data_IF_620006213279
#
_entry.id   IF_620006213279
#
_cell.length_a   1.000
_cell.length_b   1.000
_cell.length_c   1.000
_cell.angle_alpha   90.00
_cell.angle_beta   90.00
_cell.angle_gamma   90.00
#
_symmetry.space_group_name_H-M   'P 1'
#
loop_
_entity.id
_entity.type
_entity.pdbx_description
1 polymer ?
#
# COMPACT_ATOMS: atom_id res chain seq x y z
N UNK A 1 9.89 25.74 -17.06
CA UNK A 1 9.45 25.49 -16.39
C UNK A 1 8.27 24.06 -16.76
N UNK A 2 9.19 23.02 -16.43
CA UNK A 2 8.26 21.89 -16.92
C UNK A 2 7.98 21.20 -15.64
N UNK A 3 6.08 21.45 -15.42
CA UNK A 3 5.61 20.88 -14.81
C UNK A 3 6.02 19.43 -14.29
N UNK A 4 6.47 18.85 -13.17
CA UNK A 4 6.30 17.88 -12.51
C UNK A 4 5.15 17.21 -12.56
N UNK A 5 4.45 16.55 -13.64
CA UNK A 5 2.72 15.92 -13.74
C UNK A 5 3.17 14.80 -13.22
N UNK A 6 2.92 14.02 -11.90
CA UNK A 6 1.90 12.85 -11.82
C UNK A 6 1.60 12.48 -12.70
N UNK A 7 2.20 11.14 -13.79
CA UNK A 7 1.41 10.75 -14.59
C UNK A 7 0.31 9.96 -13.71
N UNK A 8 -1.02 10.13 -13.82
CA UNK A 8 -2.14 9.32 -13.18
C UNK A 8 -2.30 8.01 -14.29
N UNK A 9 -2.06 8.26 -15.46
CA UNK A 9 -1.53 7.68 -16.42
C UNK A 9 -0.50 6.54 -16.76
N UNK A 10 -0.70 5.48 -16.81
CA UNK A 10 0.57 4.15 -16.57
C UNK A 10 -0.06 3.63 -18.15
N UNK A 11 0.93 3.77 -18.85
CA UNK A 11 0.55 2.60 -20.06
C UNK A 11 0.74 1.26 -19.90
N UNK A 12 0.12 0.27 -20.14
CA UNK A 12 0.22 -1.16 -19.54
C UNK A 12 0.36 -1.81 -21.01
N UNK A 13 1.23 -2.95 -20.95
CA UNK A 13 1.40 -3.32 -22.35
C UNK A 13 1.30 -5.05 -21.85
N UNK A 14 0.12 -5.49 -22.31
CA UNK A 14 -0.06 -6.84 -22.14
C UNK A 14 0.59 -7.84 -23.45
N UNK A 15 1.15 -8.94 -22.94
CA UNK A 15 1.15 -10.06 -23.98
C UNK A 15 0.73 -11.31 -23.38
N UNK A 16 -0.13 -11.89 -24.44
CA UNK A 16 -0.59 -12.98 -24.05
C UNK A 16 -0.39 -14.15 -25.36
N UNK A 17 0.59 -14.87 -25.01
CA UNK A 17 0.80 -16.33 -25.86
C UNK A 17 -0.24 -17.23 -25.40
N UNK A 18 -0.84 -17.50 -26.80
CA UNK A 18 -1.84 -18.30 -27.11
C UNK A 18 -1.11 -19.35 -28.23
N UNK A 19 -1.56 -21.34 -28.59
CA UNK A 19 -1.33 -22.08 -28.80
C UNK A 19 -0.79 -21.69 -30.14
N UNK A 20 -0.97 -20.97 -31.33
CA UNK A 20 -1.43 -20.11 -32.53
C UNK A 20 -0.87 -18.76 -32.61
N UNK A 21 -0.49 -17.98 -31.66
CA UNK A 21 0.14 -16.46 -32.06
C UNK A 21 -0.41 -15.43 -30.57
N UNK A 22 0.90 -14.96 -30.73
CA UNK A 22 0.75 -13.71 -29.34
C UNK A 22 -0.14 -12.30 -29.63
N UNK A 23 -1.18 -12.36 -28.52
CA UNK A 23 -1.89 -11.53 -28.62
C UNK A 23 -1.22 -9.73 -27.45
N UNK A 24 -0.94 -9.02 -28.46
CA UNK A 24 -0.28 -7.99 -27.69
C UNK A 24 -1.33 -7.00 -27.38
N UNK A 25 -1.62 -6.44 -25.84
CA UNK A 25 -2.73 -5.16 -26.32
C UNK A 25 -2.00 -3.94 -25.25
N UNK A 26 -1.83 -2.69 -25.81
CA UNK A 26 -1.52 -1.86 -24.97
C UNK A 26 -2.18 -0.90 -24.80
N UNK A 27 -2.97 -0.32 -23.95
CA UNK A 27 -3.83 0.69 -23.47
C UNK A 27 -3.22 1.60 -22.17
N UNK A 28 -3.75 2.92 -22.45
CA UNK A 28 -3.44 3.74 -20.95
C UNK A 28 -4.66 3.31 -20.09
N UNK A 29 -3.78 3.43 -18.50
CA UNK A 29 -4.52 2.94 -17.61
C UNK A 29 -4.82 3.84 -16.44
N UNK A 30 -5.69 4.66 -16.82
CA UNK A 30 -6.07 5.84 -15.26
C UNK A 30 -5.78 5.30 -13.90
N UNK A 31 -4.72 5.12 -13.02
CA UNK A 31 -4.63 5.23 -11.27
C UNK A 31 -5.73 5.92 -10.63
N UNK A 32 -6.33 6.46 -10.68
CA UNK A 32 -7.56 7.12 -9.97
C UNK A 32 -8.33 6.80 -10.77
N UNK A 33 -8.91 6.11 -11.98
CA UNK A 33 -10.22 6.41 -12.12
C UNK A 33 -10.82 5.43 -12.63
N UNK A 34 -9.51 4.53 -13.15
CA UNK A 34 -10.21 3.01 -13.33
C UNK A 34 -9.60 2.10 -12.33
N UNK A 35 -10.46 0.50 -12.66
CA UNK A 35 -10.03 -0.47 -11.62
C UNK A 35 -9.98 -1.51 -12.50
N UNK A 36 -8.77 -1.92 -12.13
CA UNK A 36 -8.22 -3.36 -12.71
C UNK A 36 -8.86 -4.11 -12.63
N UNK A 37 -10.19 -4.75 -11.81
CA UNK A 37 -11.11 -5.72 -11.84
C UNK A 37 -12.00 -5.55 -12.93
N UNK A 38 -12.40 -4.50 -13.02
CA UNK A 38 -13.44 -4.22 -14.32
C UNK A 38 -12.61 -4.31 -15.67
N UNK A 39 -11.52 -3.78 -16.08
CA UNK A 39 -10.66 -3.92 -16.62
C UNK A 39 -10.19 -5.34 -17.09
N UNK A 40 -10.13 -6.46 -16.06
CA UNK A 40 -9.82 -7.70 -16.36
C UNK A 40 -10.88 -8.25 -16.48
N UNK A 41 -12.32 -8.11 -16.44
CA UNK A 41 -13.23 -8.72 -16.75
C UNK A 41 -14.03 -8.25 -18.01
N UNK A 42 -13.33 -7.36 -18.47
CA UNK A 42 -14.12 -6.70 -19.81
C UNK A 42 -13.03 -7.19 -20.69
N UNK A 43 -11.59 -7.94 -20.77
CA UNK A 43 -10.54 -8.31 -21.37
C UNK A 43 -10.61 -9.68 -21.48
N UNK A 44 -11.42 -10.56 -20.12
CA UNK A 44 -11.74 -11.77 -19.95
C UNK A 44 -12.96 -12.26 -21.39
N UNK A 45 -13.63 -10.71 -20.80
CA UNK A 45 -15.87 -10.96 -21.88
C UNK A 45 -15.02 -10.76 -23.59
N UNK A 46 -13.81 -10.22 -24.16
CA UNK A 46 -13.66 -9.51 -25.09
C UNK A 46 -12.49 -10.70 -25.98
N UNK A 47 -12.12 -10.94 -25.53
CA UNK A 47 -10.55 -12.23 -25.55
C UNK A 47 -11.35 -13.46 -25.28
N UNK A 48 -12.06 -14.05 -24.23
CA UNK A 48 -12.51 -15.56 -24.28
C UNK A 48 -11.59 -15.65 -23.04
N UNK A 49 -11.05 -15.22 -22.49
CA UNK A 49 -9.96 -15.71 -21.13
C UNK A 49 -10.53 -16.72 -20.22
N UNK A 50 -9.44 -17.79 -19.94
CA UNK A 50 -9.74 -18.71 -18.98
C UNK A 50 -9.37 -18.23 -17.57
N UNK A 51 -9.75 -18.53 -16.85
CA UNK A 51 -9.75 -17.83 -15.26
C UNK A 51 -8.57 -18.15 -14.69
N UNK A 52 -7.62 -19.03 -15.41
CA UNK A 52 -6.23 -18.84 -15.00
C UNK A 52 -5.20 -17.71 -15.79
N UNK A 53 -5.64 -17.64 -16.90
CA UNK A 53 -5.09 -16.40 -17.80
C UNK A 53 -5.88 -15.22 -16.87
N UNK A 54 -7.12 -14.97 -16.69
CA UNK A 54 -7.43 -13.72 -15.92
C UNK A 54 -6.55 -13.47 -14.90
N UNK A 55 -6.37 -14.29 -13.70
CA UNK A 55 -5.17 -14.07 -12.70
C UNK A 55 -3.96 -13.53 -13.17
N UNK A 56 -3.33 -14.42 -14.16
CA UNK A 56 -2.33 -13.73 -14.67
C UNK A 56 -2.02 -12.32 -15.28
N UNK A 57 -3.35 -11.95 -16.07
CA UNK A 57 -3.40 -10.45 -16.89
C UNK A 57 -3.81 -9.76 -15.43
N UNK A 58 -4.57 -10.20 -13.97
CA UNK A 58 -4.17 -8.73 -13.50
C UNK A 58 -2.88 -8.82 -12.70
N UNK A 59 -2.49 -10.38 -12.17
CA UNK A 59 -0.78 -9.44 -11.79
C UNK A 59 -0.19 -8.73 -12.59
N UNK A 60 0.08 -8.86 -13.68
CA UNK A 60 1.04 -8.51 -14.87
C UNK A 60 0.65 -6.63 -14.92
N UNK A 61 -1.18 -6.70 -14.93
CA UNK A 61 -1.57 -5.02 -14.78
C UNK A 61 -0.89 -4.21 -12.75
N UNK A 62 -0.77 -5.17 -12.75
CA UNK A 62 -0.74 -4.62 -11.54
C UNK A 62 0.89 -4.73 -11.03
N UNK A 63 1.74 -5.31 -11.78
CA UNK A 63 2.93 -5.15 -11.27
C UNK A 63 3.74 -4.14 -12.21
N UNK A 64 2.99 -3.78 -13.35
CA UNK A 64 3.38 -2.59 -14.50
C UNK A 64 2.94 -1.52 -13.42
N UNK A 65 1.66 -1.46 -12.65
CA UNK A 65 1.51 -0.08 -12.25
C UNK A 65 2.18 -0.05 -11.39
N UNK A 66 2.77 -0.91 -10.20
CA UNK A 66 3.99 -0.77 -9.35
C UNK A 66 5.35 -0.39 -9.68
N UNK A 67 5.62 -0.92 -10.76
CA UNK A 67 6.86 -1.11 -11.68
C UNK A 67 6.86 0.74 -12.13
N UNK A 68 5.87 0.79 -12.80
CA UNK A 68 5.92 2.57 -13.21
C UNK A 68 5.73 3.70 -11.97
N UNK A 69 4.97 3.53 -10.99
CA UNK A 69 4.92 4.00 -9.52
C UNK A 69 6.40 3.91 -9.26
N UNK A 70 7.18 3.33 -8.86
CA UNK A 70 8.75 2.94 -8.69
C UNK A 70 9.28 3.64 -9.01
N UNK A 71 9.37 3.61 -10.51
CA UNK A 71 10.22 4.59 -11.52
C UNK A 71 9.93 6.28 -11.36
N UNK A 72 8.86 6.45 -11.47
CA UNK A 72 8.49 7.66 -11.10
C UNK A 72 9.07 8.20 -9.86
N UNK A 73 9.52 7.68 -9.11
CA UNK A 73 9.78 7.76 -7.87
C UNK A 73 11.56 7.90 -7.46
N UNK A 74 11.77 6.69 -8.59
CA UNK A 74 13.22 6.68 -8.73
C UNK A 74 14.07 8.08 -9.87
N UNK A 75 13.38 8.25 -10.92
CA UNK A 75 13.15 9.50 -12.08
C UNK A 75 13.36 11.07 -11.17
N UNK A 76 12.29 10.81 -9.83
CA UNK A 76 12.57 12.35 -9.03
C UNK A 76 13.40 12.21 -8.38
N UNK A 77 13.71 10.94 -7.97
CA UNK A 77 15.18 11.10 -7.15
C UNK A 77 16.78 11.37 -8.26
N UNK A 78 16.81 11.60 -9.39
CA UNK A 78 17.54 11.35 -9.89
C UNK A 78 17.77 12.85 -10.86
N UNK A 79 16.49 13.38 -10.88
CA UNK A 79 16.45 14.92 -11.57
C UNK A 79 16.85 15.61 -9.63
N UNK A 80 17.23 15.44 -9.10
CA UNK A 80 17.32 16.44 -7.63
C UNK A 80 19.06 16.31 -7.23
N UNK A 81 19.28 15.38 -7.53
CA UNK A 81 21.26 15.03 -7.78
C UNK A 81 21.50 15.75 -8.29
N UNK A 82 22.84 16.96 -8.08
CA UNK A 82 23.67 17.44 -8.75
C UNK A 82 25.10 15.95 -8.54
N UNK A 83 25.57 16.20 -9.84
CA UNK A 83 26.43 15.50 -9.94
C UNK A 83 27.86 15.47 -9.01
N UNK A 84 27.88 14.69 -7.99
CA UNK A 84 28.94 14.51 -7.35
C UNK A 84 29.15 12.82 -6.83
N UNK A 85 30.35 12.18 -7.67
CA UNK A 85 31.68 12.11 -6.60
C UNK A 85 31.26 10.81 -5.90
N UNK A 86 32.36 10.11 -5.99
CA UNK A 86 32.25 8.94 -5.19
C UNK A 86 32.41 9.56 -3.95
N UNK A 87 31.64 9.22 -3.10
CA UNK A 87 31.35 9.33 -1.65
C UNK A 87 31.58 7.74 -1.05
N UNK A 88 32.45 7.12 -0.97
CA UNK A 88 33.13 5.88 0.56
C UNK A 88 32.04 5.92 1.49
N UNK A 89 32.50 4.55 1.59
CA UNK A 89 31.51 3.10 2.15
C UNK A 89 31.95 3.88 4.18
N UNK A 90 31.45 4.87 3.98
CA UNK A 90 31.88 5.41 5.90
C UNK A 90 30.85 5.87 6.61
N UNK A 91 29.97 6.13 5.82
CA UNK A 91 28.47 6.76 6.96
C UNK A 91 27.31 5.98 7.59
N UNK A 92 27.64 4.74 7.55
CA UNK A 92 26.29 3.93 8.34
C UNK A 92 26.67 3.85 9.96
N UNK A 93 27.82 3.94 10.15
CA UNK A 93 28.45 3.47 11.31
C UNK A 93 27.77 4.72 12.32
N UNK A 94 28.38 5.49 11.89
CA UNK A 94 28.02 7.01 12.66
C UNK A 94 27.01 7.88 12.94
N UNK A 95 25.87 7.40 12.12
CA UNK A 95 24.89 7.51 12.57
C UNK A 95 23.76 6.57 13.55
N UNK A 96 24.09 5.46 13.91
CA UNK A 96 23.37 4.49 14.39
C UNK A 96 24.44 4.59 16.27
N UNK A 97 25.47 5.25 15.98
CA UNK A 97 26.25 5.09 16.98
C UNK A 97 25.80 6.32 17.97
N UNK A 98 25.03 7.64 17.71
CA UNK A 98 24.43 8.68 18.21
C UNK A 98 23.20 8.32 19.59
N UNK A 99 23.84 8.84 20.61
CA UNK A 99 22.90 8.68 21.93
C UNK A 99 21.74 9.22 21.91
N UNK A 100 21.77 10.50 20.97
CA UNK A 100 19.90 10.82 20.97
C UNK A 100 19.57 9.96 20.18
N UNK A 101 19.47 9.04 18.84
CA UNK A 101 18.90 8.48 18.51
C UNK A 101 18.45 7.67 18.96
N UNK A 102 19.87 6.70 19.76
CA UNK A 102 19.24 5.86 20.92
C UNK A 102 18.02 5.82 21.70
N UNK A 103 18.10 7.02 22.55
CA UNK A 103 17.11 7.68 23.43
C UNK A 103 15.95 7.76 22.63
N UNK A 104 16.02 8.22 21.42
CA UNK A 104 14.62 7.83 20.47
C UNK A 104 13.96 6.97 20.75
N UNK A 105 14.89 6.14 20.18
CA UNK A 105 14.51 4.70 20.02
C UNK A 105 13.39 3.85 21.22
N UNK A 106 14.67 4.07 22.24
CA UNK A 106 14.28 3.78 23.53
C UNK A 106 12.82 3.99 24.21
N UNK A 107 12.72 5.28 23.88
CA UNK A 107 11.41 5.97 24.29
C UNK A 107 10.53 5.30 23.82
N UNK A 108 10.51 5.52 22.15
CA UNK A 108 9.19 4.74 21.34
C UNK A 108 9.05 3.66 21.99
N UNK A 109 9.99 2.89 21.76
CA UNK A 109 9.52 1.59 22.12
C UNK A 109 9.26 1.47 23.83
N UNK A 110 9.48 2.18 24.50
CA UNK A 110 9.04 1.59 25.74
C UNK A 110 7.00 2.92 25.44
N UNK A 111 7.36 3.43 24.76
CA UNK A 111 5.73 3.58 24.58
C UNK A 111 4.54 2.79 24.05
N UNK A 112 5.53 2.43 22.96
CA UNK A 112 4.53 1.37 22.47
C UNK A 112 4.28 -0.33 23.40
N UNK A 113 5.22 -0.24 24.21
CA UNK A 113 5.16 -1.75 25.27
C UNK A 113 4.06 -0.72 26.11
N UNK A 114 3.81 0.01 26.51
CA UNK A 114 2.89 0.92 27.58
C UNK A 114 1.51 0.93 27.07
N UNK A 115 1.66 0.65 25.62
CA UNK A 115 0.06 0.83 24.88
C UNK A 115 -0.58 -0.49 24.76
N UNK A 116 0.74 -1.19 24.51
CA UNK A 116 -0.03 -2.70 24.65
C UNK A 116 -0.36 -3.61 25.34
N UNK A 117 1.07 -2.73 27.07
CA UNK A 117 0.20 -3.66 28.32
C UNK A 117 -0.98 -3.44 28.67
N UNK A 118 -1.94 -1.79 28.44
CA UNK A 118 -2.81 -1.62 28.39
C UNK A 118 -3.75 -1.96 27.86
N UNK A 119 -3.61 -2.38 26.41
CA UNK A 119 -4.75 -2.91 25.68
C UNK A 119 -5.21 -4.03 25.60
N UNK A 120 -4.26 -4.85 26.65
CA UNK A 120 -3.83 -6.48 27.10
C UNK A 120 -4.64 -6.80 28.46
N UNK A 121 -4.38 -5.18 29.60
CA UNK A 121 -5.04 -5.07 30.38
C UNK A 121 -6.74 -4.60 30.47
N UNK A 122 -7.00 -3.93 29.44
CA UNK A 122 -8.36 -3.79 29.09
C UNK A 122 -9.25 -4.79 28.15
N UNK A 123 -8.60 -5.82 27.70
CA UNK A 123 -9.23 -6.84 26.93
C UNK A 123 -9.40 -7.85 27.88
N UNK A 124 -8.33 -8.37 29.17
CA UNK A 124 -8.85 -8.64 30.50
C UNK A 124 -9.72 -8.27 31.22
N UNK A 125 -9.72 -7.05 31.24
CA UNK A 125 -11.09 -6.30 32.42
C UNK A 125 -12.16 -6.93 31.81
N UNK A 126 -12.30 -6.54 30.83
CA UNK A 126 -13.67 -6.81 29.58
C UNK A 126 -13.67 -8.67 29.86
N UNK A 127 -13.05 -9.22 29.58
CA UNK A 127 -13.56 -10.66 29.54
C UNK A 127 -13.95 -11.28 31.37
N UNK A 128 -13.06 -10.69 32.30
CA UNK A 128 -13.50 -10.70 33.56
C UNK A 128 -14.92 -9.99 33.67
N UNK A 129 -15.13 -8.80 33.49
CA UNK A 129 -16.44 -8.11 33.61
C UNK A 129 -18.02 -8.74 32.96
N UNK A 130 -17.71 -9.82 32.19
CA UNK A 130 -18.66 -10.74 31.40
C UNK A 130 -18.75 -11.83 32.67
N UNK A 131 -18.01 -12.13 33.94
CA UNK A 131 -18.73 -13.38 34.57
C UNK A 131 -19.17 -12.52 35.75
N UNK A 132 -19.28 -10.70 36.15
CA UNK A 132 -20.24 -10.99 36.78
C UNK A 132 -21.51 -10.78 36.52
N UNK A 133 -22.39 -11.15 37.11
CA UNK A 133 -24.01 -10.94 36.98
C UNK A 133 -24.11 -9.33 37.47
N UNK A 134 -25.05 -8.67 36.21
CA UNK A 134 -25.77 -7.97 36.58
C UNK A 134 -25.75 -6.55 37.66
N UNK A 135 -24.95 -4.94 37.05
CA UNK A 135 -26.47 -4.28 37.83
C UNK A 135 -26.14 -2.98 36.79
N UNK A 136 -27.67 -2.93 35.88
CA UNK A 136 -26.69 -2.13 34.66
C UNK A 136 -28.03 -0.65 35.40
N UNK A 137 -28.09 0.26 34.87
CA UNK A 137 -29.05 1.45 35.28
C UNK A 137 -28.90 1.76 33.43
N UNK A 138 -30.01 1.48 32.30
CA UNK A 138 -30.07 1.57 31.36
C UNK A 138 -30.50 2.98 30.90
N UNK A 139 -29.56 3.57 30.31
CA UNK A 139 -29.86 4.67 30.01
C UNK A 139 -29.48 5.03 28.26
N UNK A 140 -30.92 4.57 27.57
CA UNK A 140 -30.68 4.49 26.04
C UNK A 140 -31.58 6.18 25.74
N UNK A 141 -30.55 6.62 25.53
CA UNK A 141 -31.03 7.82 24.41
C UNK A 141 -29.41 8.34 23.95
N UNK A 142 -29.41 8.29 21.95
CA UNK A 142 -30.02 8.59 21.31
C UNK A 142 -30.13 7.71 19.81
N UNK A 143 -31.46 7.82 19.61
CA UNK A 143 -31.80 6.96 18.13
C UNK A 143 -31.91 8.52 17.69
N UNK A 144 -30.89 8.76 16.88
CA UNK A 144 -31.18 10.01 15.90
C UNK A 144 -32.38 9.22 14.42
N UNK A 145 -33.38 9.21 14.84
CA UNK A 145 -34.29 9.12 13.08
C UNK A 145 -34.51 10.39 12.57
N UNK A 146 -34.56 10.44 10.97
CA UNK A 146 -34.60 11.90 10.65
C UNK A 146 -35.51 11.52 9.83
N UNK A 147 -36.49 12.67 9.76
CA UNK A 147 -37.69 12.54 8.92
C UNK A 147 -38.03 13.31 7.99
#
# INVERSE_FOLDING_TARGET
>A
MSAVGFQNHVDINLIIHRDSEDIKIGFPFDTVNDDIGQIVAELKQTLGLSSDEEVDVRNSIRNQINEALRQSLTDFRQQIQPKEEEYSDGLDDEVFSDPEYKALLERQKAEIAAMEEMHLKQQRELMNAQTSPSNVPKVVDDLIVFS
#
